data_IF_471027745399
#
_entry.id   IF_471027745399
#
_cell.length_a   1.000
_cell.length_b   1.000
_cell.length_c   1.000
_cell.angle_alpha   90.00
_cell.angle_beta   90.00
_cell.angle_gamma   90.00
#
_symmetry.space_group_name_H-M   'P 1'
#
loop_
_entity.id
_entity.type
_entity.pdbx_description
1 polymer ?
#
# COMPACT_ATOMS: atom_id res chain seq x y z
N UNK A 1 7.63 3.20 11.95
CA UNK A 1 7.23 3.00 10.27
C UNK A 1 7.97 3.83 9.42
N UNK A 2 7.84 3.46 8.01
CA UNK A 2 9.06 4.54 7.12
C UNK A 2 8.01 5.49 6.83
N UNK A 3 9.39 6.66 6.78
CA UNK A 3 9.06 8.06 6.08
C UNK A 3 8.47 8.37 5.03
N UNK A 4 6.99 8.82 4.72
CA UNK A 4 6.37 8.55 3.42
C UNK A 4 5.63 7.45 3.15
N UNK A 5 5.18 6.89 3.76
CA UNK A 5 4.66 5.06 3.91
C UNK A 5 3.34 6.30 4.40
N UNK A 6 2.15 5.25 3.77
CA UNK A 6 0.36 5.94 3.31
C UNK A 6 0.23 6.48 5.21
N UNK A 7 -0.36 7.68 5.16
CA UNK A 7 -0.24 8.23 6.26
C UNK A 7 -1.79 7.76 7.51
N UNK A 8 -2.53 7.29 6.49
CA UNK A 8 -3.93 6.18 7.66
C UNK A 8 -3.70 5.92 8.81
N UNK A 9 -1.98 5.37 9.28
CA UNK A 9 -1.76 4.50 10.29
C UNK A 9 -1.28 5.84 11.08
N UNK A 10 -0.31 6.37 10.40
CA UNK A 10 0.33 8.00 11.18
C UNK A 10 -0.83 8.85 12.15
N UNK A 11 -2.08 8.88 10.90
CA UNK A 11 -3.28 9.91 11.95
C UNK A 11 -4.09 8.66 12.96
N UNK A 12 -3.71 7.88 12.71
CA UNK A 12 -4.91 7.25 13.73
C UNK A 12 -3.75 7.06 15.25
N UNK A 13 -2.34 6.60 14.78
CA UNK A 13 -1.27 6.75 15.98
C UNK A 13 -1.86 7.96 16.91
N UNK A 14 -1.48 8.86 16.10
CA UNK A 14 -1.16 10.92 16.66
C UNK A 14 -2.30 10.86 17.22
N UNK A 15 -3.53 10.54 16.66
CA UNK A 15 -5.15 10.57 16.95
C UNK A 15 -5.80 9.72 18.61
N UNK A 16 -4.43 8.79 18.44
CA UNK A 16 -4.98 8.40 20.02
C UNK A 16 -3.50 8.58 20.84
N UNK A 17 -2.78 9.50 20.71
CA UNK A 17 -1.85 9.88 21.53
C UNK A 17 -0.55 9.44 21.52
N UNK A 18 -0.02 8.18 20.97
CA UNK A 18 0.75 7.71 20.51
C UNK A 18 1.97 8.51 20.14
N UNK A 19 3.80 7.88 19.76
CA UNK A 19 4.40 8.40 19.55
C UNK A 19 4.61 8.04 18.05
N UNK A 20 5.02 8.43 17.45
CA UNK A 20 5.18 7.89 15.87
C UNK A 20 6.98 8.42 15.58
N UNK A 21 7.75 7.37 15.02
CA UNK A 21 9.21 7.39 14.81
C UNK A 21 9.02 6.80 13.75
N UNK A 22 10.01 7.22 12.85
CA UNK A 22 10.09 7.23 11.08
C UNK A 22 11.66 6.34 10.93
N UNK A 23 11.83 5.27 9.90
CA UNK A 23 12.70 4.70 9.40
C UNK A 23 13.06 5.44 8.01
N UNK A 24 13.83 5.86 7.45
CA UNK A 24 14.16 6.52 5.60
C UNK A 24 13.87 5.25 4.88
N UNK A 25 13.31 5.42 3.49
CA UNK A 25 13.26 4.15 2.13
C UNK A 25 14.82 4.27 1.93
N UNK A 26 15.15 2.87 2.05
CA UNK A 26 16.44 2.69 1.18
C UNK A 26 15.94 1.96 -0.41
N UNK A 27 16.73 2.68 -1.33
CA UNK A 27 16.39 2.18 -2.84
C UNK A 27 14.82 1.85 -3.12
N UNK A 28 13.95 2.70 -2.41
CA UNK A 28 12.92 3.00 -2.86
C UNK A 28 11.87 2.05 -2.08
N UNK A 29 12.50 1.40 -1.12
CA UNK A 29 11.89 0.09 -0.43
C UNK A 29 12.13 0.95 1.12
N UNK A 30 10.85 -0.12 1.51
CA UNK A 30 10.54 0.32 3.70
C UNK A 30 11.57 -0.78 3.87
N UNK A 31 12.74 0.05 4.63
CA UNK A 31 13.59 -0.62 4.98
C UNK A 31 13.35 -1.72 5.96
N UNK A 32 13.79 -2.80 6.21
CA UNK A 32 12.28 -3.85 6.77
C UNK A 32 14.19 -4.18 8.31
N UNK A 33 14.88 -4.14 7.83
CA UNK A 33 15.83 -4.74 8.93
C UNK A 33 16.00 -3.11 9.66
N UNK A 34 16.15 -2.12 9.29
CA UNK A 34 16.13 -0.76 9.98
C UNK A 34 14.76 -0.55 10.79
N UNK A 35 13.77 -0.94 10.61
CA UNK A 35 12.60 -0.60 10.95
C UNK A 35 11.99 -1.89 12.54
N UNK A 36 13.24 -2.48 12.34
CA UNK A 36 13.26 -4.20 13.23
C UNK A 36 14.29 -3.53 14.32
N UNK A 37 15.34 -3.03 14.17
CA UNK A 37 16.52 -2.41 14.60
C UNK A 37 15.71 -0.81 15.09
N UNK A 38 15.31 -0.08 14.77
CA UNK A 38 14.66 0.88 15.39
C UNK A 38 13.52 0.47 16.63
N UNK A 39 12.78 -0.39 16.00
CA UNK A 39 11.67 -0.97 17.30
C UNK A 39 12.47 -1.56 18.20
N UNK A 40 13.65 -2.33 18.12
CA UNK A 40 14.15 -2.61 19.27
C UNK A 40 14.84 -1.78 19.72
N UNK A 41 15.61 -1.04 19.95
CA UNK A 41 16.16 0.42 20.43
C UNK A 41 15.18 0.79 21.13
N UNK A 42 13.67 1.48 20.45
CA UNK A 42 12.80 2.43 21.17
C UNK A 42 11.70 1.41 22.04
N UNK A 43 12.15 0.06 22.35
CA UNK A 43 11.35 -0.54 22.66
C UNK A 43 9.71 -0.62 22.23
N UNK A 44 9.51 -0.42 20.71
CA UNK A 44 8.22 0.14 20.41
C UNK A 44 7.09 -1.19 20.28
N UNK A 45 6.07 -0.46 20.46
CA UNK A 45 4.43 -1.40 20.66
C UNK A 45 4.07 -1.54 19.37
N UNK A 46 4.30 -1.48 18.34
CA UNK A 46 3.77 -1.24 16.68
C UNK A 46 4.91 -1.12 16.03
N UNK A 47 5.04 -1.99 15.10
CA UNK A 47 5.55 -1.95 13.71
C UNK A 47 4.38 -1.74 12.31
N UNK A 48 4.65 -0.67 11.53
CA UNK A 48 3.71 -0.85 9.90
C UNK A 48 4.64 -0.69 9.42
N UNK A 49 4.21 -1.93 8.30
CA UNK A 49 5.02 -2.08 7.26
C UNK A 49 3.76 -2.43 6.20
N UNK A 50 3.84 -1.65 4.82
CA UNK A 50 3.29 -2.17 3.78
C UNK A 50 3.77 -2.89 2.62
N UNK A 51 3.03 -4.09 2.53
CA UNK A 51 3.39 -5.28 1.61
C UNK A 51 2.26 -5.47 0.23
N UNK A 52 2.20 -5.15 -0.93
CA UNK A 52 2.92 -4.17 -1.81
C UNK A 52 3.06 -2.86 -0.90
N UNK A 53 3.88 -1.46 -1.15
CA UNK A 53 3.88 -0.29 -0.52
C UNK A 53 3.34 0.57 -1.31
N UNK A 54 2.71 1.67 -0.75
CA UNK A 54 1.83 2.69 -0.56
C UNK A 54 2.95 3.98 -0.23
N UNK A 55 3.81 4.63 -0.46
CA UNK A 55 3.34 5.29 -2.52
C UNK A 55 4.73 4.80 -3.34
N UNK A 56 5.82 3.81 -2.91
CA UNK A 56 6.52 3.27 -4.46
C UNK A 56 5.83 2.15 -4.71
N UNK A 57 4.89 1.48 -4.63
CA UNK A 57 4.80 0.54 -4.88
C UNK A 57 5.64 -1.23 -5.09
N UNK A 58 6.57 -0.75 -4.66
CA UNK A 58 7.64 -1.83 -4.07
C UNK A 58 7.27 -3.09 -3.32
N UNK A 59 8.09 -4.06 -3.41
CA UNK A 59 7.49 -5.30 -2.30
C UNK A 59 8.83 -6.14 -2.20
N UNK A 60 8.62 -6.51 -1.00
CA UNK A 60 8.81 -7.91 -0.51
C UNK A 60 8.61 -9.26 -0.78
N UNK A 61 9.52 -9.74 -0.74
CA UNK A 61 8.69 -11.80 -0.94
C UNK A 61 8.65 -12.10 -0.05
N UNK A 62 8.09 -13.29 0.44
CA UNK A 62 8.10 -13.52 1.53
C UNK A 62 8.30 -14.33 2.55
N UNK A 63 9.38 -14.68 1.87
CA UNK A 63 10.80 -15.24 2.48
C UNK A 63 11.15 -13.71 3.39
N UNK A 64 11.94 -12.62 2.82
CA UNK A 64 12.16 -11.39 3.80
C UNK A 64 10.91 -11.09 4.84
N UNK A 65 9.38 -10.98 4.44
CA UNK A 65 8.58 -10.95 5.30
C UNK A 65 8.62 -11.96 6.24
N UNK A 66 8.69 -13.30 6.13
CA UNK A 66 8.44 -13.89 7.42
C UNK A 66 10.00 -13.78 8.10
N UNK A 67 11.26 -13.51 7.65
CA UNK A 67 12.45 -13.41 8.53
C UNK A 67 12.30 -12.17 9.55
N UNK A 68 11.39 -10.89 9.24
CA UNK A 68 11.48 -9.91 10.24
C UNK A 68 10.03 -10.60 11.17
N UNK A 69 9.36 -11.32 10.75
CA UNK A 69 8.01 -11.89 11.74
C UNK A 69 8.83 -12.27 12.60
N UNK A 70 9.94 -13.51 12.25
CA UNK A 70 10.46 -13.84 13.56
C UNK A 70 11.16 -13.08 14.45
N UNK A 71 11.66 -11.98 14.00
CA UNK A 71 12.68 -10.93 14.79
C UNK A 71 11.61 -9.70 15.43
N UNK A 72 10.53 -9.70 15.20
CA UNK A 72 9.86 -8.78 16.24
C UNK A 72 9.75 -8.79 17.68
N UNK A 73 10.25 -7.80 18.38
CA UNK A 73 10.23 -7.38 19.87
C UNK A 73 9.19 -8.51 20.35
N UNK A 74 9.33 -8.98 21.99
CA UNK A 74 8.19 -9.30 22.23
C UNK A 74 7.07 -9.32 22.84
N UNK A 75 7.13 -7.41 22.64
CA UNK A 75 6.13 -6.46 23.43
C UNK A 75 5.57 -6.06 21.91
N UNK A 76 5.77 -6.28 21.17
CA UNK A 76 5.59 -5.34 19.67
C UNK A 76 4.77 -6.20 18.90
N UNK A 77 4.15 -5.41 18.41
CA UNK A 77 3.02 -6.23 17.23
C UNK A 77 3.00 -5.79 15.81
N UNK A 78 3.32 -6.63 14.77
CA UNK A 78 3.66 -6.11 13.49
C UNK A 78 2.31 -6.29 12.97
N UNK A 79 1.77 -4.23 12.10
CA UNK A 79 0.89 -4.08 11.46
C UNK A 79 0.87 -4.97 10.20
N UNK A 80 0.74 -5.85 9.59
CA UNK A 80 0.84 -5.82 7.81
C UNK A 80 -0.27 -5.55 6.85
N UNK A 81 0.29 -4.32 6.36
CA UNK A 81 -1.07 -3.80 5.24
C UNK A 81 -0.68 -4.29 3.78
N UNK A 82 -1.92 -5.30 3.61
CA UNK A 82 -1.64 -5.97 2.12
C UNK A 82 -2.95 -5.46 1.43
N UNK A 83 -3.24 -4.37 1.48
CA UNK A 83 -3.81 -3.45 0.39
C UNK A 83 -3.95 -3.57 -0.71
N UNK A 84 -2.74 -3.98 -1.34
CA UNK A 84 -2.28 -4.52 -2.82
C UNK A 84 -1.99 -5.58 -2.97
N UNK A 85 -2.24 -6.86 -1.85
CA UNK A 85 -1.79 -8.00 -2.08
C UNK A 85 -2.30 -8.41 -3.12
N UNK A 86 -3.45 -8.27 -3.72
CA UNK A 86 -4.43 -9.20 -4.97
C UNK A 86 -3.28 -8.78 -6.23
N UNK A 87 -2.72 -7.96 -6.45
CA UNK A 87 -1.82 -7.22 -7.25
C UNK A 87 -0.37 -7.54 -7.54
N UNK A 88 -0.14 -8.24 -6.33
CA UNK A 88 1.17 -8.32 -6.39
C UNK A 88 1.82 -9.39 -7.13
N UNK A 89 2.74 -9.89 -6.83
CA UNK A 89 3.63 -11.10 -7.80
C UNK A 89 3.46 -12.57 -7.33
N UNK A 90 3.71 -13.70 -8.10
CA UNK A 90 3.56 -14.80 -7.00
C UNK A 90 4.75 -15.11 -5.80
N UNK A 91 4.76 -15.21 -4.78
CA UNK A 91 5.58 -15.47 -3.92
C UNK A 91 5.93 -13.85 -2.57
N UNK A 92 4.97 -12.92 -3.08
CA UNK A 92 4.67 -11.60 -2.50
C UNK A 92 4.46 -12.17 -1.03
N UNK A 93 3.28 -12.95 -0.79
CA UNK A 93 2.64 -12.84 0.12
C UNK A 93 2.83 -14.14 1.36
N UNK A 94 3.40 -14.01 2.41
CA UNK A 94 3.84 -15.11 3.06
C UNK A 94 2.78 -16.09 3.85
N UNK A 95 2.73 -17.04 3.92
CA UNK A 95 1.54 -17.95 4.53
C UNK A 95 0.67 -17.67 5.51
N UNK A 96 0.14 -17.44 5.86
CA UNK A 96 -0.90 -17.29 6.68
C UNK A 96 -0.37 -17.96 8.25
N UNK A 97 -0.15 -17.66 8.98
CA UNK A 97 0.77 -18.30 10.55
C UNK A 97 -0.44 -17.45 11.65
N UNK A 98 -1.67 -18.39 12.10
CA UNK A 98 -2.75 -17.78 12.87
C UNK A 98 -2.15 -18.17 14.12
N UNK A 99 -1.26 -18.91 14.67
CA UNK A 99 -0.53 -18.74 15.66
C UNK A 99 0.16 -17.81 16.63
N UNK A 100 0.89 -17.25 14.98
CA UNK A 100 1.92 -15.79 15.76
C UNK A 100 0.75 -14.79 16.03
N UNK A 101 1.01 -14.48 17.73
CA UNK A 101 -0.19 -13.58 18.45
C UNK A 101 0.72 -12.06 17.84
N UNK A 102 1.72 -11.24 17.26
CA UNK A 102 2.42 -10.54 16.98
C UNK A 102 1.95 -9.89 15.44
N UNK A 103 1.62 -10.36 14.67
CA UNK A 103 1.64 -10.20 13.46
C UNK A 103 -0.20 -10.08 12.71
N UNK A 104 -0.40 -8.89 12.74
CA UNK A 104 -1.85 -8.59 12.17
C UNK A 104 -1.85 -8.30 10.71
N UNK A 105 -2.03 -9.15 9.68
CA UNK A 105 -2.55 -8.85 8.27
C UNK A 105 -3.50 -7.51 7.72
N UNK A 106 -3.92 -6.87 7.65
CA UNK A 106 -4.85 -5.72 7.29
C UNK A 106 -4.94 -6.15 5.29
N UNK A 107 -6.17 -5.95 5.05
CA UNK A 107 -6.96 -6.09 3.73
C UNK A 107 -7.78 -5.99 3.33
N UNK A 108 -8.44 -4.67 2.28
CA UNK A 108 -9.59 -4.33 1.72
C UNK A 108 -10.21 -4.69 0.93
N UNK A 109 -11.33 -4.06 0.65
CA UNK A 109 -12.08 -4.43 -0.54
C UNK A 109 -12.05 -3.38 -1.45
N UNK A 110 -11.15 -2.49 -1.10
CA UNK A 110 -11.00 -1.22 -1.87
C UNK A 110 -10.44 -0.87 -3.02
N UNK A 111 -9.49 -1.49 -2.82
CA UNK A 111 -8.43 -1.57 -4.55
C UNK A 111 -9.08 -2.80 -5.70
N UNK A 112 -8.57 -4.36 -5.52
CA UNK A 112 -8.75 -5.39 -6.73
C UNK A 112 -10.40 -5.33 -6.83
N UNK A 113 -10.86 -5.17 -5.57
CA UNK A 113 -12.58 -6.03 -5.52
C UNK A 113 -13.56 -4.54 -5.82
N UNK A 114 -12.81 -3.12 -6.02
CA UNK A 114 -13.33 -2.22 -6.67
C UNK A 114 -14.91 -1.76 -5.74
N UNK A 115 -14.43 -1.70 -4.74
CA UNK A 115 -15.72 -1.62 -3.33
C UNK A 115 -14.77 -0.57 -2.24
N UNK A 116 -14.66 0.88 -2.93
CA UNK A 116 -13.85 1.81 -1.88
C UNK A 116 -14.62 2.40 -1.24
N UNK A 117 -15.85 2.94 -1.85
CA UNK A 117 -17.24 3.73 -1.36
C UNK A 117 -17.23 2.36 -0.65
N UNK A 118 -17.77 1.21 -0.22
CA UNK A 118 -18.22 0.18 0.54
C UNK A 118 -17.67 0.42 1.97
N UNK A 119 -16.86 0.76 2.05
CA UNK A 119 -15.64 0.96 3.43
C UNK A 119 -15.69 -0.21 4.19
N UNK A 120 -15.57 -1.13 3.39
CA UNK A 120 -15.05 -3.00 4.41
C UNK A 120 -13.44 -2.88 4.23
N UNK A 121 -13.05 -3.63 4.82
CA UNK A 121 -11.48 -4.49 4.86
C UNK A 121 -11.58 -5.70 6.21
N UNK A 122 -10.81 -6.30 6.09
CA UNK A 122 -10.63 -7.08 7.07
C UNK A 122 -9.22 -7.41 8.30
N UNK A 123 -9.51 -7.81 8.99
CA UNK A 123 -8.23 -8.52 9.71
C UNK A 123 -7.69 -9.83 9.77
N UNK A 124 -6.90 -10.57 9.63
CA UNK A 124 -6.28 -11.70 9.87
C UNK A 124 -5.55 -11.44 11.09
N UNK A 125 -5.68 -12.53 11.67
CA UNK A 125 -4.06 -12.75 12.92
C UNK A 125 -4.41 -13.59 13.82
N UNK A 126 -3.85 -13.66 14.64
CA UNK A 126 -4.37 -15.21 15.69
C UNK A 126 -5.92 -14.32 16.54
N UNK A 127 -6.66 -16.20 17.20
CA UNK A 127 -8.08 -15.53 17.30
C UNK A 127 -7.92 -14.67 18.33
N UNK A 128 -7.18 -14.81 19.69
CA UNK A 128 -7.06 -14.12 20.59
C UNK A 128 -6.37 -12.21 20.62
N UNK A 129 -6.05 -11.82 19.69
CA UNK A 129 -5.69 -10.45 19.20
C UNK A 129 -6.99 -10.19 18.29
N UNK A 130 -7.87 -11.12 17.37
CA UNK A 130 -8.51 -10.18 16.56
C UNK A 130 -10.02 -10.50 17.85
N UNK A 131 -9.64 -10.94 18.85
CA UNK A 131 -10.91 -10.75 19.63
C UNK A 131 -10.87 -9.33 20.66
N UNK A 132 -9.65 -9.01 21.01
CA UNK A 132 -9.45 -7.70 21.36
C UNK A 132 -10.15 -6.49 20.67
N UNK A 133 -10.13 -6.62 19.45
CA UNK A 133 -11.26 -5.41 18.65
C UNK A 133 -12.70 -5.43 19.06
N UNK A 134 -13.08 -6.59 19.58
CA UNK A 134 -14.48 -6.21 20.11
C UNK A 134 -14.30 -5.55 21.49
N UNK A 135 -13.45 -5.25 21.93
CA UNK A 135 -13.58 -4.21 23.39
C UNK A 135 -13.58 -2.75 22.89
N UNK A 136 -12.94 -2.39 21.04
CA UNK A 136 -13.25 -0.66 20.72
C UNK A 136 -14.07 -0.56 19.45
N UNK A 137 -14.38 -1.75 18.58
CA UNK A 137 -14.87 -1.47 17.42
C UNK A 137 -16.19 -1.12 17.87
N UNK A 138 -16.67 -0.24 16.71
CA UNK A 138 -18.58 -0.39 16.75
C UNK A 138 -19.06 -1.69 16.40
N UNK A 139 -20.33 -2.11 17.27
CA UNK A 139 -21.13 -2.87 16.72
C UNK A 139 -21.22 -2.99 15.84
N UNK A 140 -22.17 -2.31 15.08
CA UNK A 140 -22.56 -2.15 13.86
C UNK A 140 -21.60 -0.84 12.54
N UNK A 141 -20.44 -1.40 12.91
CA UNK A 141 -19.81 -0.46 11.74
C UNK A 141 -19.46 -0.95 10.41
N UNK A 142 -20.17 -2.09 10.05
CA UNK A 142 -19.93 -2.37 8.90
C UNK A 142 -21.77 -3.02 8.58
N UNK A 143 -22.11 -1.85 7.68
CA UNK A 143 -23.64 -2.40 7.31
C UNK A 143 -23.79 -3.61 6.62
N UNK A 144 -25.31 -4.06 6.50
CA UNK A 144 -25.95 -5.09 5.60
C UNK A 144 -25.10 -5.19 3.76
N UNK A 145 -25.48 -3.90 3.56
CA UNK A 145 -25.13 -3.91 1.91
C UNK A 145 -23.62 -3.80 1.86
N UNK A 146 -22.43 -3.61 2.50
CA UNK A 146 -21.30 -3.70 2.93
C UNK A 146 -21.01 -4.86 2.56
N UNK A 147 -21.49 -5.79 3.42
CA UNK A 147 -21.24 -6.92 3.96
C UNK A 147 -21.35 -7.99 3.10
N UNK A 148 -22.76 -7.83 2.12
CA UNK A 148 -23.32 -8.60 0.84
C UNK A 148 -22.26 -8.04 -0.49
N UNK A 149 -22.00 -6.96 -0.38
CA UNK A 149 -21.34 -7.02 -1.34
C UNK A 149 -19.42 -7.33 -1.42
N UNK A 150 -19.34 -7.41 -0.06
CA UNK A 150 -17.73 -8.08 0.10
C UNK A 150 -18.26 -9.30 0.01
N UNK A 151 -19.00 -10.18 0.57
CA UNK A 151 -19.04 -11.29 0.09
C UNK A 151 -19.28 -12.16 -1.03
N UNK A 152 -20.15 -11.20 -2.05
CA UNK A 152 -20.48 -11.12 -3.38
C UNK A 152 -18.81 -10.97 -3.98
N UNK A 153 -17.72 -9.81 -3.48
CA UNK A 153 -17.05 -9.57 -4.19
C UNK A 153 -15.35 -10.83 -3.95
N UNK A 154 -15.90 -11.49 -3.15
CA UNK A 154 -15.22 -12.73 -2.72
C UNK A 154 -15.61 -13.78 -3.10
N UNK A 155 -16.61 -14.15 -3.80
CA UNK A 155 -17.13 -15.22 -4.83
C UNK A 155 -16.72 -15.10 -6.12
N UNK A 156 -16.98 -13.89 -6.58
CA UNK A 156 -16.69 -13.35 -8.17
C UNK A 156 -15.25 -13.24 -8.52
N UNK A 157 -14.48 -14.80 -8.20
CA UNK A 157 -12.87 -14.56 -8.81
C UNK A 157 -12.94 -14.65 -10.24
N UNK A 158 -13.87 -14.51 -10.91
CA UNK A 158 -13.89 -14.26 -12.46
C UNK A 158 -13.54 -12.56 -12.96
N UNK A 159 -14.03 -12.08 -12.31
CA UNK A 159 -14.08 -10.56 -11.98
C UNK A 159 -12.86 -10.03 -11.53
N UNK A 160 -12.05 -10.59 -10.41
CA UNK A 160 -11.40 -10.37 -10.17
C UNK A 160 -10.02 -10.81 -10.87
N UNK A 161 -10.16 -11.76 -11.37
CA UNK A 161 -8.70 -12.72 -12.32
C UNK A 161 -9.05 -10.96 -14.22
N UNK A 162 -10.37 -10.56 -14.54
CA UNK A 162 -10.33 -9.68 -15.37
C UNK A 162 -9.82 -8.15 -15.09
N UNK A 163 -10.07 -8.17 -13.41
CA UNK A 163 -9.69 -6.73 -13.17
C UNK A 163 -8.43 -6.62 -12.91
N UNK A 164 -7.73 -7.76 -12.59
CA UNK A 164 -6.06 -7.68 -12.97
C UNK A 164 -5.46 -7.41 -13.93
N UNK A 165 -6.11 -8.29 -14.53
CA UNK A 165 -5.71 -8.17 -16.23
C UNK A 165 -5.34 -6.28 -16.78
N UNK A 166 -6.57 -6.09 -16.91
CA UNK A 166 -6.61 -4.67 -17.04
C UNK A 166 -5.64 -4.05 -16.61
N UNK A 167 -5.59 -3.68 -14.74
CA UNK A 167 -4.67 -3.15 -14.12
C UNK A 167 -3.60 -3.40 -14.91
N UNK A 168 -2.26 -5.00 -14.94
CA UNK A 168 -1.55 -5.05 -15.87
C UNK A 168 -1.24 -4.33 -17.07
N UNK A 169 -2.47 -4.54 -17.63
CA UNK A 169 -2.11 -3.83 -19.38
C UNK A 169 -2.13 -2.12 -18.82
N UNK A 170 -2.98 -1.72 -18.12
CA UNK A 170 -2.66 -0.20 -17.83
C UNK A 170 -1.53 0.22 -17.53
N UNK A 171 -0.93 -0.63 -16.55
CA UNK A 171 0.92 -0.49 -15.88
C UNK A 171 1.28 -0.44 -16.96
N UNK A 172 1.44 -1.58 -18.09
CA UNK A 172 2.41 -1.25 -19.11
C UNK A 172 2.33 -0.38 -19.83
N UNK A 173 1.05 0.34 -20.84
CA UNK A 173 0.96 1.37 -21.49
C UNK A 173 1.45 2.59 -20.40
N UNK A 174 1.21 3.07 -19.37
CA UNK A 174 1.45 4.07 -18.26
C UNK A 174 3.31 3.75 -18.11
N UNK A 175 3.38 2.91 -18.28
CA UNK A 175 5.27 2.46 -18.57
C UNK A 175 5.32 2.97 -19.93
N UNK A 176 5.13 2.74 -20.70
CA UNK A 176 5.58 2.99 -22.39
C UNK A 176 5.75 4.90 -22.29
N UNK A 177 3.96 4.86 -21.95
CA UNK A 177 4.28 6.49 -21.77
C UNK A 177 5.12 7.29 -20.85
N UNK A 178 5.61 7.08 -19.67
CA UNK A 178 7.10 7.33 -18.86
C UNK A 178 8.02 7.58 -19.38
N UNK A 179 8.25 6.55 -20.11
CA UNK A 179 9.81 5.92 -20.90
C UNK A 179 10.09 7.18 -22.08
N UNK A 180 8.81 7.32 -22.98
CA UNK A 180 8.04 8.44 -24.02
C UNK A 180 8.59 9.58 -23.55
N UNK A 181 8.34 10.13 -22.43
CA UNK A 181 8.37 11.24 -21.91
C UNK A 181 9.86 11.47 -21.65
N UNK A 182 10.85 10.56 -21.12
CA UNK A 182 12.24 10.41 -20.70
C UNK A 182 12.26 10.09 -18.94
N UNK A 183 11.03 9.87 -18.57
CA UNK A 183 10.63 9.45 -16.74
C UNK A 183 10.88 8.08 -16.75
N UNK A 184 11.56 7.71 -15.46
CA UNK A 184 11.66 6.39 -15.03
C UNK A 184 10.87 5.86 -14.30
N UNK A 185 9.91 4.97 -14.86
CA UNK A 185 8.85 4.17 -14.47
C UNK A 185 9.59 2.87 -13.38
N UNK A 186 9.49 3.04 -11.92
CA UNK A 186 9.87 2.14 -10.47
C UNK A 186 9.29 0.77 -10.97
N UNK A 187 9.38 -0.36 -10.83
CA UNK A 187 9.05 -1.38 -10.78
C UNK A 187 7.50 -1.68 -9.69
N UNK A 188 6.13 -1.95 -9.95
CA UNK A 188 5.30 -1.94 -8.63
C UNK A 188 4.38 -3.30 -9.05
N UNK A 189 3.88 -3.29 -7.85
CA UNK A 189 2.98 -4.61 -7.39
C UNK A 189 1.18 -3.80 -7.04
N UNK A 190 1.15 -2.89 -7.60
CA UNK A 190 0.38 -2.32 -6.87
C UNK A 190 -0.89 -2.12 -8.28
N UNK A 191 -1.74 -0.94 -8.05
CA UNK A 191 -2.41 -0.55 -9.01
C UNK A 191 -2.68 0.82 -9.28
N UNK A 192 -1.02 1.47 -9.51
CA UNK A 192 -0.72 2.41 -10.02
C UNK A 192 0.89 1.96 -10.46
N UNK A 193 1.63 3.32 -10.81
CA UNK A 193 3.10 3.61 -11.50
C UNK A 193 3.43 4.74 -10.34
N UNK A 194 4.61 3.89 -9.67
CA UNK A 194 5.40 5.36 -9.27
C UNK A 194 6.52 5.77 -10.40
N UNK A 195 6.85 6.88 -10.85
CA UNK A 195 7.44 7.50 -11.83
C UNK A 195 8.66 8.14 -11.38
N UNK A 196 10.13 7.96 -11.70
CA UNK A 196 11.00 8.88 -11.05
C UNK A 196 11.02 9.84 -12.11
N UNK A 197 10.80 11.47 -11.68
CA UNK A 197 11.00 12.17 -12.70
C UNK A 197 12.46 12.91 -13.36
N UNK A 198 13.32 11.97 -12.35
CA UNK A 198 15.28 12.26 -12.77
C UNK A 198 15.93 13.59 -12.09
N UNK A 199 14.84 14.10 -11.63
CA UNK A 199 15.01 15.61 -11.01
C UNK A 199 14.94 15.23 -9.57
N UNK A 200 14.88 16.64 -8.87
CA UNK A 200 13.99 16.78 -7.53
C UNK A 200 12.87 16.96 -7.38
N UNK A 201 12.18 16.94 -6.18
CA UNK A 201 11.00 17.22 -5.48
C UNK A 201 10.47 18.38 -6.51
N UNK A 202 10.72 19.48 -6.61
CA UNK A 202 10.46 20.79 -6.72
C UNK A 202 9.93 20.80 -8.37
N UNK A 203 11.04 19.56 -9.19
CA UNK A 203 10.59 19.38 -10.70
C UNK A 203 8.72 18.45 -10.94
N UNK A 204 9.02 17.51 -10.09
CA UNK A 204 7.84 16.76 -9.60
C UNK A 204 6.58 17.43 -9.22
N UNK A 205 7.05 18.49 -8.21
CA UNK A 205 5.93 19.43 -8.10
C UNK A 205 5.27 19.76 -9.58
N UNK A 206 6.22 20.89 -10.11
CA UNK A 206 5.87 21.33 -11.26
C UNK A 206 5.31 20.96 -11.63
N UNK A 207 5.89 19.69 -12.51
CA UNK A 207 5.03 18.50 -13.36
C UNK A 207 4.01 17.90 -13.24
N UNK A 208 3.61 17.79 -11.90
CA UNK A 208 2.04 17.51 -11.03
C UNK A 208 1.39 18.43 -11.74
N UNK A 209 1.73 19.88 -11.27
CA UNK A 209 0.78 21.14 -11.59
C UNK A 209 0.45 21.31 -13.18
N UNK A 210 1.54 21.02 -13.88
CA UNK A 210 0.55 21.46 -15.65
C UNK A 210 0.27 19.88 -15.62
N UNK A 211 0.22 18.92 -15.15
CA UNK A 211 -0.96 17.77 -15.30
C UNK A 211 -2.04 18.25 -14.99
N UNK A 212 -2.11 18.70 -13.67
CA UNK A 212 -3.32 19.22 -13.17
C UNK A 212 -4.59 20.13 -13.98
N UNK A 213 -3.49 20.99 -14.22
CA UNK A 213 -3.84 22.43 -15.24
C UNK A 213 -4.76 21.77 -16.70
N UNK A 214 -4.02 20.49 -17.14
CA UNK A 214 -4.79 19.80 -18.07
C UNK A 214 -5.89 18.82 -17.60
N UNK A 215 -6.47 18.64 -16.54
CA UNK A 215 -7.34 18.30 -15.96
C UNK A 215 -6.77 16.71 -15.32
N UNK A 216 -5.35 16.80 -15.52
CA UNK A 216 -4.90 15.16 -15.58
C UNK A 216 -5.00 14.89 -13.55
N UNK A 217 -5.46 14.43 -12.97
CA UNK A 217 -5.27 14.18 -11.50
C UNK A 217 -4.03 13.05 -11.21
N UNK A 218 -2.71 13.54 -11.06
CA UNK A 218 -1.62 12.61 -10.35
C UNK A 218 -1.75 13.28 -8.84
N UNK A 219 -0.50 11.56 -8.38
CA UNK A 219 -0.39 12.26 -6.86
C UNK A 219 1.03 12.61 -6.77
N UNK A 220 1.72 12.57 -5.39
CA UNK A 220 3.65 13.18 -5.40
C UNK A 220 3.48 12.46 -3.72
N UNK A 221 4.57 12.01 -3.64
CA UNK A 221 4.86 11.47 -2.52
C UNK A 221 5.74 12.60 -1.55
N UNK A 222 5.22 12.89 -0.56
CA UNK A 222 5.33 13.82 0.37
C UNK A 222 6.42 13.98 0.94
N UNK A 223 7.49 12.97 0.94
CA UNK A 223 8.95 12.97 1.87
C UNK A 223 9.77 12.93 1.21
N UNK A 224 11.18 13.73 1.16
CA UNK A 224 12.86 13.46 0.50
C UNK A 224 13.27 11.99 0.61
N UNK A 225 13.86 11.20 -0.11
CA UNK A 225 13.90 11.38 -1.46
C UNK A 225 12.87 11.13 -2.19
N UNK A 226 11.54 10.48 -1.70
CA UNK A 226 10.80 9.92 -2.21
C UNK A 226 9.62 10.98 -3.56
N UNK A 227 9.87 12.14 -2.86
CA UNK A 227 9.00 13.49 -3.81
C UNK A 227 9.64 13.46 -5.14
N UNK A 228 10.89 13.36 -5.47
CA UNK A 228 11.55 13.07 -6.86
C UNK A 228 10.30 12.64 -7.98
N UNK A 229 9.26 11.80 -7.16
CA UNK A 229 8.54 10.97 -8.21
C UNK A 229 7.13 11.44 -8.61
N UNK A 230 6.29 11.21 -9.68
CA UNK A 230 4.92 11.07 -9.42
C UNK A 230 4.37 9.66 -9.29
N UNK A 231 2.89 9.61 -8.70
CA UNK A 231 2.08 8.19 -8.99
C UNK A 231 1.12 8.69 -9.15
N UNK A 232 1.06 7.45 -10.58
CA UNK A 232 -0.63 7.38 -11.40
C UNK A 232 -0.96 6.30 -11.36
N UNK A 233 -2.39 6.34 -10.65
CA UNK A 233 -3.39 5.20 -10.79
C UNK A 233 -3.74 4.19 -12.45
N UNK A 234 -3.47 3.53 -12.07
CA UNK A 234 -3.60 2.76 -13.41
C UNK A 234 -5.21 3.33 -13.93
N UNK A 235 -5.51 3.58 -14.89
CA UNK A 235 -6.58 4.01 -15.28
C UNK A 235 -7.59 3.05 -16.64
N UNK A 236 -8.51 3.66 -17.10
CA UNK A 236 -8.93 3.09 -18.37
C UNK A 236 -8.42 3.76 -19.88
N UNK A 237 -8.34 2.53 -20.98
CA UNK A 237 -7.53 3.14 -22.23
C UNK A 237 -7.68 4.32 -22.98
N UNK A 238 -9.01 5.27 -22.54
CA UNK A 238 -9.54 6.16 -22.99
C UNK A 238 -8.92 7.51 -22.18
N UNK A 239 -8.44 6.85 -21.15
CA UNK A 239 -7.73 8.19 -19.96
C UNK A 239 -6.38 7.34 -20.28
N UNK A 240 -5.87 6.21 -20.54
CA UNK A 240 -4.57 6.73 -21.09
C UNK A 240 -4.35 7.44 -22.15
N UNK A 241 -5.05 7.38 -23.39
CA UNK A 241 -4.82 8.03 -24.29
C UNK A 241 -4.92 9.15 -24.01
N UNK A 242 -5.88 9.87 -23.50
CA UNK A 242 -5.42 11.55 -22.90
C UNK A 242 -4.50 11.86 -22.38
N UNK A 243 -4.02 11.08 -21.30
CA UNK A 243 -2.78 11.34 -20.56
C UNK A 243 -1.31 11.28 -21.68
N UNK A 244 -1.64 10.49 -22.71
CA UNK A 244 -0.10 10.28 -24.01
C UNK A 244 -0.29 11.20 -24.37
N UNK A 245 -1.52 12.16 -25.10
CA UNK A 245 -1.46 12.98 -25.91
C UNK A 245 -1.28 14.57 -25.78
N UNK A 246 -1.35 14.39 -23.95
CA UNK A 246 -1.02 15.56 -22.92
C UNK A 246 0.39 16.00 -22.70
#
# INVERSE_FOLDING_TARGET
TSAGAYPTFNYHVNGYGGKLEFVPYRDDREDLDALIQKAIQLQARLIYVSNPDNPMGSWWDAESIESITKQIPENCLLILDEAYGEFAPPGTLPPLDLDNQRVLRMRTFSKAYGRAGMRVGYAIGNAELILEFNKIRNHFGVGRVAQAAARAALKDQAHLQRVLTQVKNSLETLKEIAVENGLTPLPTASNFLTIDCGKDGAFAAALMQSLIGKGIFVRMPGVSPLNRCIRITAGLPEELQFLAET
#
